data_IF_665227574635
#
_entry.id   IF_665227574635
#
_cell.length_a   1.000
_cell.length_b   1.000
_cell.length_c   1.000
_cell.angle_alpha   90.00
_cell.angle_beta   90.00
_cell.angle_gamma   90.00
#
_symmetry.space_group_name_H-M   'P 1'
#
loop_
_entity.id
_entity.type
_entity.pdbx_description
1 polymer ?
#
# COMPACT_ATOMS: atom_id res chain seq x y z
N UNK A 1 -24.27 5.20 -25.60
CA UNK A 1 -23.34 5.79 -26.86
C UNK A 1 -21.91 4.99 -26.60
N UNK A 2 -22.02 4.22 -27.88
CA UNK A 2 -20.46 2.99 -28.28
C UNK A 2 -19.52 3.79 -29.40
N UNK A 3 -18.62 3.76 -28.95
CA UNK A 3 -17.08 4.61 -29.72
C UNK A 3 -15.75 3.44 -29.94
N UNK A 4 -15.89 3.05 -31.11
CA UNK A 4 -14.95 2.11 -31.67
C UNK A 4 -14.03 2.55 -33.09
N UNK A 5 -13.42 2.07 -33.22
CA UNK A 5 -12.39 2.17 -33.97
C UNK A 5 -11.61 3.73 -34.40
N UNK A 6 -11.17 4.27 -33.54
CA UNK A 6 -10.79 6.11 -33.38
C UNK A 6 -9.13 5.44 -33.51
N UNK A 7 -8.62 6.15 -34.72
CA UNK A 7 -7.18 5.54 -35.21
C UNK A 7 -6.48 7.17 -34.63
N UNK A 8 -6.49 7.99 -34.44
CA UNK A 8 -6.04 9.23 -34.42
C UNK A 8 -5.85 9.96 -33.23
N UNK A 9 -6.67 10.28 -32.49
CA UNK A 9 -7.54 11.27 -31.66
C UNK A 9 -7.83 10.30 -30.40
N UNK A 10 -8.44 11.37 -28.94
CA UNK A 10 -9.33 10.49 -27.81
C UNK A 10 -10.84 9.81 -28.71
N UNK A 11 -11.02 9.30 -28.03
CA UNK A 11 -12.47 8.89 -28.34
C UNK A 11 -13.62 9.68 -27.40
N UNK A 12 -12.88 10.52 -26.24
CA UNK A 12 -13.35 11.74 -25.61
C UNK A 12 -12.88 12.63 -25.77
N UNK A 13 -13.05 13.53 -26.39
CA UNK A 13 -12.00 14.76 -25.67
C UNK A 13 -13.08 16.22 -24.81
N UNK A 14 -13.61 16.24 -23.17
CA UNK A 14 -14.25 17.52 -22.90
C UNK A 14 -13.09 18.34 -22.58
N UNK A 15 -13.12 19.36 -23.36
CA UNK A 15 -12.80 20.90 -23.17
C UNK A 15 -13.33 21.85 -22.50
N UNK A 16 -14.49 21.04 -22.60
CA UNK A 16 -15.87 22.12 -21.55
C UNK A 16 -16.54 20.94 -20.21
N UNK A 17 -17.60 21.19 -19.75
CA UNK A 17 -18.14 20.26 -18.94
C UNK A 17 -19.03 19.04 -19.99
N UNK A 18 -18.84 18.39 -19.51
CA UNK A 18 -18.78 16.88 -20.03
C UNK A 18 -20.10 16.45 -18.09
N UNK A 19 -20.79 15.54 -18.78
CA UNK A 19 -21.99 15.25 -17.81
C UNK A 19 -22.37 13.60 -18.31
N UNK A 20 -22.24 13.06 -17.49
CA UNK A 20 -22.84 11.38 -18.13
C UNK A 20 -23.92 11.19 -16.79
N UNK A 21 -25.38 10.45 -17.88
CA UNK A 21 -26.47 10.19 -16.74
C UNK A 21 -26.40 8.57 -17.72
N UNK A 22 -25.99 8.49 -18.43
CA UNK A 22 -26.01 6.75 -19.15
C UNK A 22 -24.98 5.84 -19.05
N UNK A 23 -25.10 5.47 -20.30
CA UNK A 23 -23.55 4.18 -21.02
C UNK A 23 -22.72 4.82 -21.93
N UNK A 24 -21.85 4.91 -21.40
CA UNK A 24 -20.46 5.20 -22.51
C UNK A 24 -19.77 3.71 -22.30
N UNK A 25 -19.50 3.50 -23.88
CA UNK A 25 -18.75 2.37 -24.03
C UNK A 25 -17.55 2.66 -25.22
N UNK A 26 -16.54 2.15 -24.32
CA UNK A 26 -15.29 2.48 -25.89
C UNK A 26 -14.75 1.47 -25.76
N UNK A 27 -14.47 1.28 -27.15
CA UNK A 27 -13.55 -0.23 -27.71
C UNK A 27 -13.83 -0.88 -27.47
N UNK A 28 -14.85 -1.59 -27.11
CA UNK A 28 -15.65 -2.14 -26.94
C UNK A 28 -15.39 -4.28 -28.00
N UNK A 29 -15.30 -3.48 -29.32
CA UNK A 29 -15.41 -3.93 -30.48
C UNK A 29 -14.05 -3.87 -31.29
N UNK A 30 -13.36 -3.14 -31.14
CA UNK A 30 -12.04 -3.05 -31.60
C UNK A 30 -11.24 -1.46 -31.22
N UNK A 31 -10.23 -1.77 -31.35
CA UNK A 31 -9.01 -0.57 -30.54
C UNK A 31 -9.34 0.92 -30.94
N UNK A 32 -8.83 1.70 -29.82
CA UNK A 32 -9.36 3.06 -30.00
C UNK A 32 -7.99 3.91 -29.47
N UNK A 33 -7.52 4.69 -30.51
CA UNK A 33 -6.03 5.26 -30.07
C UNK A 33 -5.97 5.98 -28.27
N UNK A 34 -6.58 6.98 -27.64
CA UNK A 34 -7.24 6.98 -26.60
C UNK A 34 -8.84 7.07 -25.85
N UNK A 35 -8.80 7.00 -25.15
CA UNK A 35 -10.51 6.71 -24.37
C UNK A 35 -10.68 7.85 -24.19
N UNK A 36 -10.83 8.56 -22.82
CA UNK A 36 -11.65 9.69 -22.33
C UNK A 36 -10.58 11.10 -21.74
N UNK A 37 -10.25 11.96 -22.68
CA UNK A 37 -9.10 12.80 -22.10
C UNK A 37 -10.04 14.26 -21.50
N UNK A 38 -10.10 14.96 -20.95
CA UNK A 38 -10.91 15.90 -19.84
C UNK A 38 -9.91 16.72 -19.71
N UNK A 39 -10.34 17.69 -19.98
CA UNK A 39 -9.78 19.08 -20.42
C UNK A 39 -10.57 20.59 -19.30
N UNK A 40 -11.55 19.90 -18.70
CA UNK A 40 -12.49 20.66 -18.49
C UNK A 40 -13.36 19.90 -16.93
N UNK A 41 -14.29 20.22 -16.83
CA UNK A 41 -14.99 19.37 -15.85
C UNK A 41 -16.01 17.71 -16.41
N UNK A 42 -15.46 17.30 -15.87
CA UNK A 42 -16.22 15.80 -16.06
C UNK A 42 -17.28 15.32 -14.63
N UNK A 43 -18.33 15.21 -15.12
CA UNK A 43 -19.27 14.25 -14.13
C UNK A 43 -19.69 12.84 -14.55
N UNK A 44 -19.44 11.78 -13.63
CA UNK A 44 -20.21 10.63 -14.34
C UNK A 44 -21.06 10.58 -13.34
N UNK A 45 -22.65 10.75 -13.04
CA UNK A 45 -23.91 11.22 -12.10
C UNK A 45 -23.80 8.94 -11.98
N UNK A 46 -24.26 8.88 -10.67
CA UNK A 46 -25.06 7.63 -10.15
C UNK A 46 -25.13 6.61 -10.96
N UNK A 47 -25.79 7.31 -11.97
CA UNK A 47 -26.56 6.12 -12.93
C UNK A 47 -25.66 5.96 -14.31
N UNK A 48 -24.50 6.69 -14.04
CA UNK A 48 -23.52 6.54 -15.48
C UNK A 48 -22.45 5.44 -15.22
N UNK A 49 -22.18 4.61 -16.44
CA UNK A 49 -22.34 3.58 -16.36
C UNK A 49 -20.90 3.78 -17.58
N UNK A 50 -19.54 3.60 -16.86
CA UNK A 50 -18.63 4.09 -18.11
C UNK A 50 -17.70 2.66 -18.48
N UNK A 51 -17.66 2.30 -19.45
CA UNK A 51 -16.87 1.14 -19.60
C UNK A 51 -15.34 1.40 -20.78
N UNK A 52 -14.33 1.29 -20.28
CA UNK A 52 -12.81 1.61 -21.84
C UNK A 52 -12.25 0.42 -21.87
N UNK A 53 -11.93 -0.32 -23.01
CA UNK A 53 -11.45 -1.56 -23.71
C UNK A 53 -10.50 -1.02 -24.77
N UNK A 54 -9.68 -2.03 -25.24
CA UNK A 54 -8.80 -2.01 -26.08
C UNK A 54 -8.04 -1.00 -26.44
N UNK A 55 -8.00 -0.10 -25.74
CA UNK A 55 -7.18 1.26 -26.03
C UNK A 55 -5.94 0.90 -26.63
N UNK A 56 -5.05 1.61 -27.64
CA UNK A 56 -4.03 1.26 -28.67
C UNK A 56 -2.74 1.60 -27.43
N UNK A 57 -1.36 1.16 -27.70
CA UNK A 57 -0.51 1.27 -26.63
C UNK A 57 0.50 2.54 -26.74
N UNK A 58 -0.26 3.54 -27.44
CA UNK A 58 0.13 4.70 -27.70
C UNK A 58 -1.08 5.95 -27.07
N UNK A 59 -2.08 5.81 -26.45
CA UNK A 59 -3.10 6.50 -25.94
C UNK A 59 -2.60 6.07 -24.18
N UNK A 60 -4.13 6.71 -23.53
CA UNK A 60 -4.17 6.72 -22.25
C UNK A 60 -6.02 6.41 -22.43
N UNK A 61 -6.49 5.36 -21.27
CA UNK A 61 -7.99 5.60 -21.33
C UNK A 61 -8.69 6.03 -20.97
N UNK A 62 -8.07 6.66 -19.22
CA UNK A 62 -8.70 7.84 -19.23
C UNK A 62 -7.43 8.86 -18.79
N UNK A 63 -7.57 10.27 -19.26
CA UNK A 63 -6.42 11.04 -18.78
C UNK A 63 -6.88 12.35 -18.80
N UNK A 64 -6.66 12.78 -17.42
CA UNK A 64 -7.52 14.44 -16.79
C UNK A 64 -6.20 14.84 -16.97
N UNK A 65 -6.28 16.08 -17.44
CA UNK A 65 -5.34 17.08 -18.00
C UNK A 65 -5.04 17.82 -16.49
N UNK A 66 -4.49 18.99 -16.51
CA UNK A 66 -3.89 19.68 -15.18
C UNK A 66 -5.34 20.94 -15.53
N UNK A 67 -5.56 21.57 -14.14
CA UNK A 67 -6.54 22.14 -13.90
C UNK A 67 -8.19 21.62 -14.48
N UNK A 68 -8.12 20.33 -14.62
CA UNK A 68 -9.17 19.76 -14.84
C UNK A 68 -9.67 19.59 -13.66
N UNK A 69 -11.57 18.79 -13.71
CA UNK A 69 -11.90 18.54 -12.35
C UNK A 69 -13.03 17.05 -12.88
N UNK A 70 -12.39 16.39 -12.41
CA UNK A 70 -13.17 14.72 -12.72
C UNK A 70 -14.21 14.38 -11.26
N UNK A 71 -15.40 13.86 -11.74
CA UNK A 71 -16.39 13.64 -10.55
C UNK A 71 -16.99 12.46 -11.08
N UNK A 72 -17.03 11.22 -10.36
CA UNK A 72 -17.23 10.11 -10.50
C UNK A 72 -18.05 9.78 -9.26
N UNK A 73 -19.82 9.48 -9.77
CA UNK A 73 -20.77 9.04 -8.73
C UNK A 73 -20.99 7.48 -8.99
N UNK A 74 -21.12 7.88 -10.41
CA UNK A 74 -21.72 6.08 -10.88
C UNK A 74 -20.28 4.91 -11.02
N UNK A 75 -20.33 4.45 -12.18
CA UNK A 75 -19.88 3.30 -12.42
C UNK A 75 -18.54 3.33 -13.79
N UNK A 76 -17.32 2.86 -12.90
CA UNK A 76 -16.27 3.63 -14.38
C UNK A 76 -15.81 1.42 -14.32
N UNK A 77 -15.54 1.21 -15.26
CA UNK A 77 -14.71 0.17 -15.35
C UNK A 77 -13.77 0.18 -16.54
N UNK A 78 -12.46 -0.29 -17.01
CA UNK A 78 -11.38 -0.14 -17.32
C UNK A 78 -10.48 -1.84 -17.61
N UNK A 79 -10.62 -2.56 -18.54
CA UNK A 79 -9.83 -3.44 -19.22
C UNK A 79 -10.73 -4.31 -19.06
N UNK A 80 -11.77 -5.22 -19.30
CA UNK A 80 -12.54 -6.10 -19.37
C UNK A 80 -11.55 -7.08 -20.38
N UNK A 81 -10.87 -6.20 -21.60
CA UNK A 81 -10.12 -6.96 -22.36
C UNK A 81 -8.98 -6.13 -22.30
N UNK A 82 -6.94 -7.05 -23.00
CA UNK A 82 -6.49 -6.32 -22.34
C UNK A 82 -6.02 -4.96 -23.00
N UNK A 83 -5.57 -3.96 -22.32
CA UNK A 83 -5.32 -2.43 -22.92
C UNK A 83 -3.73 -2.03 -22.53
N UNK A 84 -3.39 -2.12 -23.22
CA UNK A 84 -1.74 -1.90 -23.34
C UNK A 84 -1.33 -0.15 -23.02
N UNK A 85 -2.09 0.61 -22.13
CA UNK A 85 -1.29 1.61 -21.76
C UNK A 85 -1.91 1.69 -20.08
N UNK A 86 -2.11 2.73 -19.49
CA UNK A 86 -2.24 3.07 -18.44
C UNK A 86 -4.17 2.85 -18.01
N UNK A 87 -4.65 2.52 -17.00
CA UNK A 87 -5.81 2.57 -16.83
C UNK A 87 -6.43 3.37 -16.54
N UNK A 88 -5.37 4.77 -15.57
CA UNK A 88 -6.37 6.24 -15.49
C UNK A 88 -4.75 7.08 -15.46
N UNK A 89 -5.04 8.12 -16.42
CA UNK A 89 -3.34 8.90 -16.38
C UNK A 89 -3.94 10.41 -15.68
N UNK A 90 -3.83 10.75 -13.92
CA UNK A 90 -4.19 11.89 -14.30
C UNK A 90 -2.68 12.83 -13.74
N UNK A 91 -3.32 13.98 -13.94
CA UNK A 91 -2.62 15.52 -13.53
C UNK A 91 -3.75 16.64 -12.66
N UNK A 92 -5.43 16.43 -12.94
CA UNK A 92 -5.92 17.03 -12.89
C UNK A 92 -6.84 16.60 -11.22
N UNK A 93 -7.71 17.30 -10.99
CA UNK A 93 -8.63 16.75 -9.68
C UNK A 93 -9.18 15.69 -9.86
N UNK A 94 -9.11 14.67 -8.87
CA UNK A 94 -10.36 13.55 -9.03
C UNK A 94 -11.15 12.86 -7.84
N UNK A 95 -12.18 13.23 -7.96
CA UNK A 95 -13.51 12.49 -6.84
C UNK A 95 -14.42 11.51 -7.26
N UNK A 96 -13.88 10.51 -6.53
CA UNK A 96 -14.78 8.94 -6.52
C UNK A 96 -15.71 9.15 -5.14
N UNK A 97 -16.62 9.43 -5.37
CA UNK A 97 -17.95 9.72 -4.61
C UNK A 97 -18.21 8.42 -3.90
N UNK A 98 -18.92 8.75 -2.45
CA UNK A 98 -19.04 7.16 -1.85
C UNK A 98 -20.15 6.09 -2.62
N UNK A 99 -21.14 6.72 -3.63
CA UNK A 99 -21.61 5.34 -4.43
C UNK A 99 -20.65 5.25 -5.19
N UNK A 100 -19.38 6.05 -5.88
CA UNK A 100 -19.15 5.71 -7.08
C UNK A 100 -18.12 4.34 -6.79
N UNK A 101 -17.62 3.62 -8.32
CA UNK A 101 -17.21 2.42 -8.23
C UNK A 101 -16.10 2.91 -9.49
N UNK A 102 -14.72 2.55 -9.37
CA UNK A 102 -13.51 2.52 -10.03
C UNK A 102 -13.12 0.79 -10.04
N UNK A 103 -13.55 0.47 -11.53
CA UNK A 103 -12.32 -1.45 -11.27
C UNK A 103 -11.66 -0.77 -12.34
N UNK A 104 -10.28 -1.14 -12.77
CA UNK A 104 -9.65 -1.48 -13.34
C UNK A 104 -8.56 -2.75 -13.49
N UNK A 105 -8.55 -3.43 -14.38
CA UNK A 105 -8.44 -4.38 -14.34
C UNK A 105 -7.75 -4.90 -15.78
N UNK A 106 -6.49 -5.73 -16.37
CA UNK A 106 -5.50 -5.89 -17.37
C UNK A 106 -5.45 -4.98 -18.42
N UNK A 107 -4.35 -4.36 -17.62
CA UNK A 107 -4.07 -3.17 -18.02
C UNK A 107 -2.35 -3.71 -18.23
N UNK A 108 -1.70 -2.60 -19.03
CA UNK A 108 0.04 -3.03 -19.10
C UNK A 108 0.45 -2.09 -18.58
N UNK A 109 0.04 -0.84 -17.69
CA UNK A 109 1.34 0.17 -17.09
C UNK A 109 0.46 0.06 -15.82
N UNK A 110 0.44 1.30 -15.29
CA UNK A 110 -0.21 1.37 -13.68
C UNK A 110 -1.98 1.43 -14.14
N UNK A 111 -2.66 0.82 -12.97
CA UNK A 111 -3.37 0.83 -13.41
C UNK A 111 -4.57 2.44 -13.36
N UNK A 112 -3.57 3.38 -12.08
CA UNK A 112 -3.96 4.25 -11.68
C UNK A 112 -2.73 4.39 -11.56
N UNK A 113 -2.15 5.74 -12.50
CA UNK A 113 -1.20 6.32 -12.64
C UNK A 113 -1.09 8.75 -12.40
N UNK A 114 -0.43 8.90 -11.79
CA UNK A 114 -0.78 10.06 -11.19
C UNK A 114 0.91 11.15 -11.27
N UNK A 115 0.84 12.09 -11.72
CA UNK A 115 2.19 13.33 -11.46
C UNK A 115 1.38 14.38 -10.43
N UNK A 116 0.34 14.56 -10.44
CA UNK A 116 0.16 16.07 -10.01
C UNK A 116 -1.27 16.01 -9.53
N UNK A 117 -1.77 17.36 -9.22
CA UNK A 117 -3.21 16.93 -8.51
C UNK A 117 -3.91 16.49 -7.04
N UNK A 118 -4.75 16.03 -7.19
CA UNK A 118 -5.84 15.29 -5.87
C UNK A 118 -6.69 14.01 -6.61
N UNK A 119 -6.12 13.37 -5.76
CA UNK A 119 -7.01 11.97 -5.97
C UNK A 119 -7.95 11.94 -4.47
N UNK A 120 -9.63 12.27 -4.68
CA UNK A 120 -10.27 11.95 -3.49
C UNK A 120 -10.87 10.77 -3.43
N UNK A 121 -10.88 9.69 -2.56
CA UNK A 121 -11.88 8.89 -2.70
C UNK A 121 -12.86 8.68 -1.51
N UNK A 122 -13.89 8.18 -1.58
CA UNK A 122 -14.88 8.32 -0.29
C UNK A 122 -15.68 6.94 -0.85
N UNK A 123 -15.27 6.37 -2.30
CA UNK A 123 -16.53 4.90 -2.59
C UNK A 123 -15.23 4.00 -2.38
N UNK A 124 -15.52 3.09 -3.64
CA UNK A 124 -14.56 1.89 -4.07
C UNK A 124 -13.78 2.09 -5.31
N UNK A 125 -12.53 1.85 -5.13
CA UNK A 125 -11.44 1.57 -5.82
C UNK A 125 -10.97 0.27 -5.93
N UNK A 126 -10.91 -0.63 -7.08
CA UNK A 126 -10.59 -2.23 -7.00
C UNK A 126 -9.73 -1.99 -8.15
N UNK A 127 -8.62 -2.65 -7.74
CA UNK A 127 -7.69 -2.79 -9.25
C UNK A 127 -7.00 -4.19 -9.37
N UNK A 128 -7.39 -4.95 -10.33
CA UNK A 128 -5.92 -6.15 -10.25
C UNK A 128 -7.32 -7.37 -10.00
N UNK A 129 -8.51 -6.78 -9.77
CA UNK A 129 -9.58 -8.11 -8.79
C UNK A 129 -9.93 -8.69 -10.11
N UNK A 130 -9.62 -8.63 -11.20
CA UNK A 130 -10.16 -9.59 -12.29
C UNK A 130 -9.33 -9.59 -13.26
N UNK A 131 -8.08 -9.60 -13.33
CA UNK A 131 -7.40 -9.72 -14.30
C UNK A 131 -6.19 -9.18 -13.82
N UNK A 132 -4.59 -9.23 -14.23
CA UNK A 132 -3.20 -9.01 -13.23
C UNK A 132 -3.31 -7.81 -14.36
N UNK A 133 -2.68 -6.52 -13.81
CA UNK A 133 -2.07 -5.10 -13.83
C UNK A 133 -0.55 -5.37 -13.88
N UNK A 134 0.12 -5.17 -15.15
CA UNK A 134 1.77 -5.47 -15.36
C UNK A 134 2.26 -4.45 -14.45
N UNK A 135 1.98 -3.01 -14.63
CA UNK A 135 2.63 -2.11 -13.49
C UNK A 135 2.66 -2.67 -12.39
N UNK A 136 2.14 -1.16 -11.71
CA UNK A 136 1.95 -1.06 -9.97
C UNK A 136 0.46 -0.80 -10.47
N UNK A 137 -0.59 -1.28 -9.14
CA UNK A 137 -1.86 -0.97 -8.90
C UNK A 137 -2.19 0.64 -9.11
N UNK A 138 -1.03 1.06 -8.23
CA UNK A 138 -1.65 2.70 -7.94
C UNK A 138 -0.20 3.19 -7.90
N UNK A 139 0.50 4.19 -8.58
CA UNK A 139 1.28 4.85 -8.91
C UNK A 139 1.34 6.17 -9.10
N UNK A 140 2.08 6.80 -7.84
CA UNK A 140 1.57 8.38 -7.52
C UNK A 140 3.18 8.97 -7.65
N UNK A 141 3.72 9.58 -8.87
CA UNK A 141 5.22 10.25 -9.17
C UNK A 141 4.85 12.26 -8.56
N UNK A 142 5.75 12.46 -7.69
CA UNK A 142 5.46 13.94 -8.13
C UNK A 142 4.58 14.92 -6.88
N UNK A 143 4.38 15.85 -6.92
CA UNK A 143 3.42 16.60 -6.12
C UNK A 143 2.17 16.02 -5.63
N UNK A 144 1.55 15.75 -5.89
CA UNK A 144 0.25 14.77 -6.12
C UNK A 144 -0.33 14.34 -4.53
N UNK A 145 -1.62 14.83 -4.07
CA UNK A 145 -2.36 14.48 -3.45
C UNK A 145 -3.04 13.12 -3.21
N UNK A 146 -3.29 12.13 -2.77
CA UNK A 146 -3.75 10.82 -2.21
C UNK A 146 -4.80 10.51 -1.08
N UNK A 147 -5.68 10.75 -1.11
CA UNK A 147 -6.90 10.71 0.12
C UNK A 147 -7.48 9.69 0.13
N UNK A 148 -7.37 8.74 0.48
CA UNK A 148 -8.47 7.71 1.04
C UNK A 148 -9.64 8.18 2.11
N UNK A 149 -10.64 8.69 1.99
CA UNK A 149 -11.44 8.92 2.95
C UNK A 149 -12.11 8.27 3.84
N UNK A 150 -13.03 8.47 5.58
CA UNK A 150 -13.51 7.43 6.05
C UNK A 150 -14.58 6.95 5.40
N UNK A 151 -14.98 5.49 5.03
CA UNK A 151 -15.72 5.09 4.59
C UNK A 151 -15.26 4.65 2.92
N UNK A 152 -14.14 4.89 2.56
CA UNK A 152 -13.87 4.26 1.26
C UNK A 152 -12.46 3.36 1.13
N UNK A 153 -12.63 2.47 0.38
CA UNK A 153 -12.31 0.78 -0.02
C UNK A 153 -11.14 1.15 -1.01
N UNK A 154 -10.28 0.62 -1.02
CA UNK A 154 -9.26 0.37 -1.90
C UNK A 154 -8.71 -1.20 -1.69
N UNK A 155 -9.06 -1.79 -3.09
CA UNK A 155 -8.63 -3.11 -3.15
C UNK A 155 -7.42 -3.57 -4.12
N UNK A 156 -6.20 -4.05 -4.16
CA UNK A 156 -5.20 -4.17 -5.01
C UNK A 156 -4.56 -5.25 -5.13
N UNK A 157 -4.94 -5.84 -6.31
CA UNK A 157 -4.35 -7.32 -6.42
C UNK A 157 -4.02 -7.68 -7.75
N UNK A 158 -3.12 -8.70 -7.85
CA UNK A 158 -2.58 -9.28 -9.03
C UNK A 158 -1.40 -7.96 -9.99
N UNK A 159 -0.55 -7.02 -9.03
CA UNK A 159 0.46 -6.68 -9.78
C UNK A 159 1.44 -7.59 -10.08
N UNK A 160 1.89 -7.88 -11.02
CA UNK A 160 3.03 -8.94 -11.49
C UNK A 160 4.13 -8.53 -11.34
N UNK A 161 4.85 -7.54 -11.99
CA UNK A 161 6.33 -7.02 -11.68
C UNK A 161 7.12 -5.67 -10.60
N UNK A 162 5.60 -4.98 -10.68
CA UNK A 162 5.93 -3.87 -9.28
C UNK A 162 4.91 -3.78 -8.28
N UNK A 163 5.36 -2.90 -7.28
CA UNK A 163 4.74 -2.88 -5.80
C UNK A 163 3.14 -2.30 -6.36
N UNK A 164 2.27 -2.68 -6.06
CA UNK A 164 0.54 -2.85 -5.57
C UNK A 164 0.16 -0.99 -5.76
N UNK A 165 1.19 -0.72 -4.49
CA UNK A 165 1.19 1.03 -4.41
C UNK A 165 2.60 1.49 -4.29
N UNK A 166 2.78 2.17 -5.25
CA UNK A 166 3.92 2.99 -5.10
C UNK A 166 3.81 4.44 -4.88
N UNK A 167 4.68 5.09 -4.08
CA UNK A 167 4.29 6.91 -4.36
C UNK A 167 6.01 7.27 -4.51
N UNK A 168 6.55 8.28 -4.81
CA UNK A 168 7.95 9.43 -4.94
C UNK A 168 7.48 10.86 -5.00
N UNK A 169 7.89 11.19 -4.01
CA UNK A 169 7.46 12.92 -3.68
C UNK A 169 5.86 13.14 -3.51
N UNK A 170 5.24 11.95 -3.89
CA UNK A 170 3.87 12.36 -3.51
C UNK A 170 3.30 12.35 -1.74
N UNK A 171 1.88 12.39 -1.24
CA UNK A 171 1.63 12.45 0.14
C UNK A 171 0.21 11.46 -0.20
N UNK A 172 0.31 10.37 0.60
CA UNK A 172 -0.72 9.79 1.01
C UNK A 172 -1.32 9.87 2.15
N UNK A 173 -2.62 9.90 2.32
CA UNK A 173 -3.70 9.95 3.53
C UNK A 173 -4.81 9.10 3.98
N UNK A 174 -4.62 7.90 4.54
CA UNK A 174 -5.25 6.63 4.34
C UNK A 174 -6.39 7.09 5.68
N UNK A 175 -7.94 7.59 5.66
CA UNK A 175 -8.80 7.18 6.55
C UNK A 175 -9.69 6.16 6.25
N UNK A 176 -9.57 5.00 5.40
CA UNK A 176 -10.59 3.88 4.92
C UNK A 176 -9.88 2.97 5.11
N UNK A 177 -10.28 2.27 4.17
CA UNK A 177 -10.05 0.83 4.42
C UNK A 177 -8.48 0.88 2.89
N UNK A 178 -7.21 -0.11 3.01
CA UNK A 178 -6.90 -0.07 2.19
C UNK A 178 -6.47 -1.87 2.61
N UNK A 179 -6.71 -2.75 0.90
CA UNK A 179 -6.75 -4.16 1.30
C UNK A 179 -5.42 -4.60 -0.05
N UNK A 180 -4.57 -5.36 -0.14
CA UNK A 180 -3.54 -5.57 -0.96
C UNK A 180 -3.66 -7.00 -0.88
N UNK A 181 -3.55 -7.88 -1.96
CA UNK A 181 -3.13 -9.00 -1.96
C UNK A 181 -3.81 -10.00 -1.19
N UNK A 182 -5.30 -9.32 -0.95
CA UNK A 182 -6.36 -9.86 -0.08
C UNK A 182 -7.13 -11.18 -1.34
N UNK A 183 -7.05 -10.91 -2.77
CA UNK A 183 -7.80 -12.11 -3.62
C UNK A 183 -6.89 -12.65 -4.33
N UNK A 184 -5.60 -12.01 -5.17
CA UNK A 184 -4.91 -12.88 -5.71
C UNK A 184 -3.41 -12.51 -5.46
N UNK A 185 -2.77 -13.01 -5.62
CA UNK A 185 -1.45 -12.48 -5.12
C UNK A 185 -0.21 -11.31 -5.70
N UNK A 186 -0.14 -10.49 -5.14
CA UNK A 186 1.01 -9.10 -5.24
C UNK A 186 2.75 -9.60 -5.27
N UNK A 187 3.11 -9.04 -6.54
CA UNK A 187 4.40 -8.86 -6.03
C UNK A 187 5.18 -8.06 -4.77
N UNK A 188 4.86 -7.09 -4.50
CA UNK A 188 4.88 -5.87 -3.61
C UNK A 188 3.72 -5.40 -3.30
N UNK A 189 3.63 -4.99 -1.60
CA UNK A 189 2.64 -4.60 -1.12
C UNK A 189 2.72 -2.66 -1.53
N UNK A 190 3.05 -1.78 -0.20
CA UNK A 190 3.63 -0.66 -0.42
C UNK A 190 5.11 -0.10 -0.20
N UNK A 191 4.99 0.70 -1.46
CA UNK A 191 6.37 0.95 -1.54
C UNK A 191 6.41 2.77 -1.50
N UNK A 192 7.51 3.20 -0.93
CA UNK A 192 7.51 4.82 -0.79
C UNK A 192 9.23 5.56 -1.10
N UNK A 193 8.75 5.33 -2.23
CA UNK A 193 9.97 6.39 -2.84
C UNK A 193 10.49 7.42 -1.78
N UNK A 194 11.61 8.38 -2.44
CA UNK A 194 12.20 9.54 -1.39
C UNK A 194 11.61 10.60 -1.76
N UNK A 195 10.99 11.39 -0.62
CA UNK A 195 10.34 12.58 -0.55
C UNK A 195 9.11 12.43 -0.56
N UNK A 196 8.36 10.67 -0.51
CA UNK A 196 7.10 10.11 -0.41
C UNK A 196 6.88 10.14 1.03
N UNK A 197 5.63 10.30 1.33
CA UNK A 197 4.74 11.09 2.32
C UNK A 197 3.64 9.99 3.25
N UNK A 198 3.40 8.59 3.53
CA UNK A 198 2.04 7.62 3.74
C UNK A 198 1.55 8.11 4.99
N UNK A 199 0.65 8.56 5.51
CA UNK A 199 -0.31 8.16 6.87
C UNK A 199 -1.41 7.79 6.95
N UNK A 200 -1.28 6.56 7.37
CA UNK A 200 -2.25 5.44 8.08
C UNK A 200 -3.02 5.86 9.14
N UNK A 201 -4.45 6.68 9.08
CA UNK A 201 -4.95 6.74 10.06
C UNK A 201 -6.45 5.75 10.20
N UNK A 202 -6.45 4.54 9.62
CA UNK A 202 -7.45 3.14 9.76
C UNK A 202 -6.81 2.14 9.29
N UNK A 203 -7.09 1.07 8.12
CA UNK A 203 -7.03 -0.31 8.13
C UNK A 203 -5.73 -0.04 6.63
N UNK A 204 -4.74 -0.73 7.21
CA UNK A 204 -3.81 -0.93 6.01
C UNK A 204 -3.50 -2.78 6.23
N UNK A 205 -4.16 -3.15 4.90
CA UNK A 205 -4.21 -4.72 5.15
C UNK A 205 -3.23 -5.26 4.00
N UNK A 206 -2.13 -6.41 3.95
CA UNK A 206 -1.50 -6.67 3.32
C UNK A 206 -0.68 -8.19 3.58
N UNK A 207 -1.33 -8.87 2.52
CA UNK A 207 -1.19 -10.39 2.46
C UNK A 207 -0.95 -10.65 1.01
N UNK A 208 -0.49 -11.93 1.15
CA UNK A 208 -0.62 -12.56 -0.43
C UNK A 208 0.97 -12.20 -1.07
N UNK A 209 2.00 -11.55 -0.63
CA UNK A 209 2.79 -11.14 -0.91
C UNK A 209 3.81 -12.08 -1.73
N UNK A 210 3.89 -12.57 -2.75
CA UNK A 210 4.57 -13.99 -3.38
C UNK A 210 5.68 -13.45 -4.41
N UNK A 211 7.07 -14.49 -4.37
CA UNK A 211 7.73 -13.78 -5.23
C UNK A 211 8.17 -13.96 -6.47
N UNK A 212 6.79 -13.41 -7.07
CA UNK A 212 6.60 -13.35 -8.53
C UNK A 212 7.47 -12.37 -9.01
N UNK A 213 8.33 -11.16 -8.48
CA UNK A 213 9.02 -10.25 -9.70
C UNK A 213 9.84 -9.69 -8.16
N UNK A 214 10.83 -9.29 -9.32
CA UNK A 214 12.28 -8.31 -8.01
C UNK A 214 11.74 -7.72 -6.31
N UNK A 215 10.79 -7.76 -6.27
CA UNK A 215 10.08 -6.61 -5.02
C UNK A 215 9.30 -7.58 -4.11
N UNK A 216 9.74 -7.98 -3.17
CA UNK A 216 8.87 -9.25 -2.41
C UNK A 216 9.02 -8.80 -1.28
N UNK A 217 8.19 -7.79 -0.61
CA UNK A 217 8.05 -6.98 0.77
C UNK A 217 6.82 -6.03 0.76
N UNK A 218 6.03 -6.55 1.92
CA UNK A 218 4.67 -5.81 2.16
C UNK A 218 4.59 -4.75 2.05
N UNK A 219 5.77 -3.80 3.17
CA UNK A 219 5.94 -2.53 3.07
C UNK A 219 7.51 -1.97 3.32
N UNK A 220 7.31 -1.10 1.75
CA UNK A 220 9.05 -0.67 1.77
C UNK A 220 9.02 0.96 1.87
N UNK A 221 9.88 1.25 3.08
CA UNK A 221 9.97 2.79 2.98
C UNK A 221 11.55 2.99 2.84
N UNK A 222 11.39 3.95 1.87
CA UNK A 222 13.13 4.11 0.66
C UNK A 222 13.64 6.00 1.88
N UNK A 223 14.99 5.14 2.06
CA UNK A 223 15.57 6.95 2.39
C UNK A 223 14.84 8.16 1.81
N UNK A 224 14.52 8.54 2.99
CA UNK A 224 13.85 10.29 2.66
C UNK A 224 12.86 10.48 2.98
N UNK A 225 12.06 9.09 3.03
CA UNK A 225 10.59 9.14 2.80
C UNK A 225 9.96 9.06 4.21
N UNK A 226 8.61 9.16 4.44
CA UNK A 226 8.34 8.56 5.94
C UNK A 226 7.07 8.24 5.84
N UNK A 227 6.75 7.36 6.69
CA UNK A 227 5.65 6.07 7.19
C UNK A 227 5.34 6.42 8.50
N UNK A 228 3.88 6.92 8.57
CA UNK A 228 3.26 6.96 9.73
C UNK A 228 1.99 6.62 10.15
N UNK A 229 1.90 5.30 10.78
CA UNK A 229 0.68 5.24 11.34
C UNK A 229 0.13 5.71 12.60
N UNK A 230 -0.53 6.42 12.45
CA UNK A 230 -1.47 7.17 13.40
C UNK A 230 -2.00 6.26 14.77
N UNK A 231 -2.30 6.78 15.93
CA UNK A 231 -3.01 6.21 16.95
C UNK A 231 -4.34 5.27 16.46
N UNK A 232 -4.78 5.95 15.92
CA UNK A 232 -5.81 5.45 15.05
C UNK A 232 -6.00 4.09 14.09
N UNK A 233 -4.43 4.16 13.36
CA UNK A 233 -4.42 3.37 12.60
C UNK A 233 -4.00 1.25 12.87
N UNK A 234 -4.28 1.01 12.03
CA UNK A 234 -4.37 -0.60 11.61
C UNK A 234 -3.39 -1.09 10.51
N UNK A 235 -2.13 -2.14 11.09
CA UNK A 235 -2.09 -2.21 10.01
C UNK A 235 -1.77 -3.86 10.02
N UNK A 236 -1.97 -4.25 8.95
CA UNK A 236 -2.51 -5.95 9.23
C UNK A 236 -1.22 -6.59 8.14
N UNK A 237 -0.03 -7.30 8.05
CA UNK A 237 0.46 -8.41 7.14
C UNK A 237 0.92 -9.47 7.50
N UNK A 238 0.16 -10.71 6.65
CA UNK A 238 0.07 -11.75 6.55
C UNK A 238 -0.57 -12.66 7.55
N UNK A 239 -1.61 -11.39 7.99
CA UNK A 239 -2.88 -12.32 8.96
C UNK A 239 -3.55 -13.28 8.09
N UNK A 240 -3.50 -13.42 7.10
CA UNK A 240 -4.40 -14.02 6.03
C UNK A 240 -3.86 -15.34 4.96
N UNK A 241 -2.82 -14.60 4.54
CA UNK A 241 -1.96 -15.17 3.50
C UNK A 241 -0.71 -15.22 3.53
N UNK A 242 0.84 -15.88 3.68
CA UNK A 242 1.81 -15.58 3.94
C UNK A 242 2.49 -14.04 3.06
N UNK A 243 3.13 -13.85 3.75
CA UNK A 243 4.12 -12.59 3.20
C UNK A 243 5.49 -12.99 2.82
N UNK A 244 6.19 -12.70 1.79
CA UNK A 244 7.26 -13.24 1.98
C UNK A 244 8.72 -12.13 3.08
N UNK A 245 8.29 -11.22 2.74
CA UNK A 245 8.95 -10.08 3.75
C UNK A 245 7.71 -9.39 4.23
N UNK A 246 7.73 -8.50 5.36
CA UNK A 246 6.94 -7.94 6.23
C UNK A 246 7.33 -6.39 5.80
N UNK A 247 8.31 -6.00 6.86
CA UNK A 247 8.84 -4.58 6.59
C UNK A 247 10.18 -4.31 6.00
N UNK A 248 10.56 -3.59 5.35
CA UNK A 248 11.67 -3.58 4.29
C UNK A 248 12.13 -4.58 3.96
N UNK A 249 13.48 -3.87 2.78
CA UNK A 249 14.22 -5.15 2.01
C UNK A 249 15.67 -3.11 1.78
N UNK A 250 16.51 -4.11 1.68
CA UNK A 250 17.98 -3.53 1.28
C UNK A 250 17.17 -2.21 1.16
N UNK A 251 18.45 -0.69 1.33
CA UNK A 251 18.25 0.67 0.89
C UNK A 251 17.31 1.42 2.00
N UNK A 252 16.15 0.29 2.26
CA UNK A 252 15.00 1.32 3.37
C UNK A 252 15.27 2.25 4.46
N UNK A 253 16.08 3.09 4.34
CA UNK A 253 15.89 3.98 5.64
C UNK A 253 15.10 5.17 5.87
N UNK A 254 13.66 5.06 5.39
CA UNK A 254 12.69 6.08 5.55
C UNK A 254 12.62 6.25 7.14
N UNK A 255 11.92 7.18 7.67
CA UNK A 255 11.59 7.57 8.66
C UNK A 255 9.71 6.33 8.90
N UNK A 256 10.29 5.31 10.03
CA UNK A 256 8.95 4.69 10.01
C UNK A 256 8.21 5.04 11.31
N UNK A 257 7.05 5.64 11.67
CA UNK A 257 6.78 6.37 13.35
C UNK A 257 5.53 5.19 13.63
N UNK A 258 5.48 4.31 14.34
CA UNK A 258 4.12 3.64 14.57
C UNK A 258 3.49 4.28 15.93
N UNK A 259 2.68 4.77 15.92
CA UNK A 259 1.81 5.16 16.70
C UNK A 259 0.55 4.37 16.88
N UNK A 260 0.10 3.81 16.35
CA UNK A 260 -1.25 2.75 16.31
C UNK A 260 -0.92 1.14 16.51
N UNK A 261 -1.95 0.11 16.17
CA UNK A 261 -1.24 -1.44 15.93
C UNK A 261 -0.74 -1.82 14.68
N UNK A 262 0.56 -2.56 15.08
CA UNK A 262 0.77 -3.63 13.87
C UNK A 262 0.73 -4.72 14.09
N UNK A 263 -0.22 -5.54 13.55
CA UNK A 263 0.11 -6.60 13.37
C UNK A 263 0.48 -7.74 12.12
N UNK A 264 1.61 -8.70 12.74
CA UNK A 264 2.26 -9.44 11.82
C UNK A 264 2.24 -10.65 11.88
N UNK A 265 1.49 -11.81 10.76
CA UNK A 265 1.33 -13.09 10.86
C UNK A 265 2.25 -13.66 9.99
N UNK A 266 1.80 -14.47 9.52
CA UNK A 266 2.93 -15.79 7.90
C UNK A 266 3.73 -14.86 7.27
N UNK A 267 5.00 -14.69 8.02
CA UNK A 267 6.04 -14.58 6.75
C UNK A 267 7.01 -15.86 6.26
N UNK A 268 7.42 -15.35 5.50
CA UNK A 268 8.66 -16.50 4.85
C UNK A 268 10.08 -16.70 4.89
N UNK A 269 10.40 -14.88 4.96
CA UNK A 269 11.47 -14.87 5.70
C UNK A 269 13.14 -15.38 4.96
N UNK A 270 13.42 -14.52 3.37
CA UNK A 270 14.46 -14.74 3.45
C UNK A 270 15.30 -13.99 3.69
N UNK A 271 16.21 -13.96 4.09
CA UNK A 271 17.22 -12.99 4.76
C UNK A 271 17.56 -11.59 4.09
N UNK A 272 17.52 -10.79 4.04
CA UNK A 272 18.28 -9.50 3.76
C UNK A 272 18.68 -8.44 4.41
N UNK A 273 20.07 -7.56 4.00
CA UNK A 273 20.48 -7.13 4.69
C UNK A 273 20.03 -5.42 5.19
N UNK A 274 19.75 -4.72 6.50
CA UNK A 274 19.47 -3.30 6.53
C UNK A 274 17.77 -2.71 6.42
N UNK A 275 17.32 -3.60 7.12
CA UNK A 275 15.73 -2.82 7.03
C UNK A 275 15.69 -1.56 7.94
N UNK A 276 14.58 -0.66 7.66
CA UNK A 276 14.04 0.40 8.59
C UNK A 276 14.03 0.60 9.46
N UNK A 277 15.01 1.39 10.34
CA UNK A 277 14.38 1.85 11.44
C UNK A 277 13.02 1.82 11.99
N UNK A 278 12.30 1.05 12.80
CA UNK A 278 11.21 1.53 12.95
C UNK A 278 11.09 2.18 14.77
N UNK A 279 10.58 3.21 14.70
CA UNK A 279 9.79 4.10 15.81
C UNK A 279 8.43 3.19 16.56
N UNK A 280 8.91 2.61 17.16
CA UNK A 280 7.01 2.54 18.06
C UNK A 280 6.78 3.48 19.04
N UNK A 281 6.50 4.44 18.91
CA UNK A 281 5.77 5.68 20.18
C UNK A 281 5.24 5.16 21.32
N UNK A 282 5.21 5.83 22.23
CA UNK A 282 4.25 5.41 23.43
C UNK A 282 3.32 4.89 23.38
N UNK A 283 2.56 5.09 22.29
CA UNK A 283 0.82 4.28 22.08
C UNK A 283 0.68 3.41 20.75
N UNK A 284 2.08 3.09 20.82
CA UNK A 284 1.96 2.55 19.40
C UNK A 284 2.11 0.89 20.10
N UNK A 285 1.66 0.06 19.22
CA UNK A 285 1.44 -1.95 19.49
C UNK A 285 2.21 -2.26 18.28
N UNK A 286 2.90 -3.25 18.64
CA UNK A 286 3.50 -3.83 17.81
C UNK A 286 2.87 -5.24 18.26
N UNK A 287 2.58 -6.09 17.30
CA UNK A 287 1.85 -8.09 17.91
C UNK A 287 2.58 -8.49 16.78
N UNK A 288 3.32 -9.74 17.27
CA UNK A 288 3.80 -10.52 16.09
C UNK A 288 3.51 -12.38 16.60
N UNK A 289 2.36 -12.25 15.75
CA UNK A 289 2.05 -13.81 15.68
C UNK A 289 2.36 -14.67 14.62
N UNK A 290 2.61 -16.01 15.25
CA UNK A 290 2.99 -17.20 14.49
C UNK A 290 4.75 -17.19 13.49
N UNK A 291 4.81 -18.20 12.44
CA UNK A 291 6.19 -18.50 12.50
C UNK A 291 7.37 -17.60 12.06
N UNK A 292 8.89 -17.35 12.83
CA UNK A 292 10.28 -17.35 12.53
C UNK A 292 10.45 -15.89 11.85
N UNK A 293 10.32 -14.42 13.03
CA UNK A 293 10.50 -13.46 12.20
C UNK A 293 12.14 -13.33 12.38
N UNK A 294 12.73 -12.10 11.78
CA UNK A 294 14.17 -11.71 11.75
C UNK A 294 14.00 -10.22 11.57
N UNK A 295 13.84 -9.34 12.14
CA UNK A 295 14.07 -7.92 12.29
C UNK A 295 15.41 -8.03 12.11
N UNK A 296 16.06 -7.38 10.52
CA UNK A 296 17.31 -6.75 10.68
C UNK A 296 17.30 -5.33 10.48
N UNK A 297 16.43 -4.77 10.72
CA UNK A 297 16.19 -3.14 11.05
C UNK A 297 16.13 -2.93 12.52
N UNK A 298 16.62 -1.93 12.58
CA UNK A 298 16.76 -1.35 14.49
C UNK A 298 15.19 -0.93 14.64
N UNK A 299 14.97 -1.31 16.06
CA UNK A 299 13.73 -0.83 16.65
C UNK A 299 13.89 0.35 17.79
N UNK A 300 13.32 1.42 17.99
CA UNK A 300 13.32 2.20 19.21
C UNK A 300 11.88 2.12 19.82
N UNK A 301 11.49 1.08 20.72
CA UNK A 301 10.10 0.68 21.63
C UNK A 301 10.34 2.10 22.18
N UNK A 302 9.27 2.56 22.53
CA UNK A 302 8.64 3.73 23.61
C UNK A 302 7.05 2.82 24.07
N UNK A 303 6.65 2.32 23.00
CA UNK A 303 5.43 1.63 23.30
C UNK A 303 5.25 -0.08 23.56
N UNK A 304 4.42 -0.74 22.91
CA UNK A 304 4.22 -2.10 23.46
C UNK A 304 4.97 -3.10 22.53
N UNK A 305 5.77 -3.78 22.33
CA UNK A 305 6.29 -5.05 21.52
C UNK A 305 5.68 -6.40 21.94
N UNK A 306 4.33 -7.00 21.40
CA UNK A 306 3.92 -8.45 22.01
C UNK A 306 4.81 -9.20 21.05
N UNK A 307 5.67 -10.48 21.25
CA UNK A 307 5.64 -11.78 20.49
C UNK A 307 5.06 -13.22 21.10
N UNK A 308 3.76 -12.93 20.74
CA UNK A 308 3.01 -14.65 20.58
C UNK A 308 3.50 -15.36 19.35
N UNK A 309 4.63 -15.97 19.67
CA UNK A 309 5.03 -17.14 18.54
C UNK A 309 5.06 -18.53 19.47
N UNK A 310 4.92 -19.33 18.35
CA UNK A 310 4.68 -20.59 18.83
C UNK A 310 6.53 -21.27 18.06
N UNK A 311 7.15 -20.44 17.72
CA UNK A 311 8.57 -20.67 16.93
C UNK A 311 9.63 -19.30 18.06
N UNK A 312 10.76 -19.16 17.21
CA UNK A 312 11.79 -18.16 17.60
C UNK A 312 11.21 -17.06 16.97
N UNK A 313 11.39 -15.78 17.59
CA UNK A 313 11.48 -14.33 16.65
C UNK A 313 12.77 -14.34 16.83
N UNK A 314 13.21 -13.60 16.35
CA UNK A 314 14.99 -12.44 16.03
C UNK A 314 15.15 -11.23 15.26
N UNK A 315 15.82 -10.78 16.35
CA UNK A 315 16.32 -9.30 15.67
C UNK A 315 17.74 -9.21 15.56
N UNK A 316 18.12 -9.55 14.44
CA UNK A 316 19.78 -9.47 14.07
C UNK A 316 20.36 -7.99 14.24
N UNK A 317 19.80 -7.01 14.18
CA UNK A 317 20.44 -5.58 14.50
C UNK A 317 20.20 -4.85 15.86
N UNK A 318 19.43 -3.98 16.21
CA UNK A 318 19.70 -3.25 17.38
C UNK A 318 17.99 -3.36 18.14
N UNK A 319 17.46 -3.44 19.22
CA UNK A 319 16.41 -3.25 19.77
C UNK A 319 16.66 -2.82 20.87
N UNK A 320 16.52 -1.36 21.28
CA UNK A 320 16.59 -0.42 22.06
C UNK A 320 15.12 -0.13 22.83
N UNK A 321 14.77 -1.01 23.85
CA UNK A 321 13.28 -0.81 24.65
C UNK A 321 13.80 0.37 25.99
N UNK A 322 12.99 1.33 25.28
CA UNK A 322 13.00 2.95 25.77
C UNK A 322 12.44 2.93 27.28
N UNK A 323 12.62 3.94 28.74
CA UNK A 323 11.75 3.66 29.72
C UNK A 323 10.73 3.58 29.91
N UNK A 324 10.03 3.86 28.77
CA UNK A 324 8.44 3.51 28.92
C UNK A 324 8.04 2.31 28.01
N UNK A 325 8.50 1.43 27.34
CA UNK A 325 8.60 0.81 26.56
C UNK A 325 8.58 -0.65 27.54
N UNK A 326 7.23 -1.08 26.64
CA UNK A 326 6.91 -2.41 27.10
C UNK A 326 7.09 -3.56 26.05
N UNK A 327 8.07 -4.73 26.06
CA UNK A 327 8.41 -5.98 25.48
C UNK A 327 7.83 -7.10 26.33
N UNK A 328 6.78 -7.72 25.72
CA UNK A 328 6.28 -8.76 26.46
C UNK A 328 6.50 -10.63 25.61
N UNK A 329 7.53 -11.18 25.86
CA UNK A 329 7.21 -12.23 25.07
C UNK A 329 6.76 -13.39 25.86
N UNK A 330 5.76 -14.06 24.67
CA UNK A 330 4.85 -15.33 24.96
C UNK A 330 5.40 -16.46 23.96
N UNK A 331 6.71 -17.05 23.83
CA UNK A 331 7.26 -17.48 22.42
C UNK A 331 8.60 -17.67 22.94
N UNK A 332 9.29 -18.12 22.10
CA UNK A 332 10.92 -17.74 22.06
C UNK A 332 11.36 -16.80 21.52
N UNK A 333 12.05 -16.08 22.09
CA UNK A 333 12.70 -14.87 21.52
C UNK A 333 14.20 -14.87 21.59
N UNK A 334 14.65 -15.31 20.12
CA UNK A 334 16.33 -15.65 20.21
C UNK A 334 17.06 -14.54 19.84
N UNK A 335 18.35 -14.31 20.11
CA UNK A 335 19.06 -12.92 21.07
C UNK A 335 18.76 -11.82 19.73
N UNK A 336 19.08 -10.61 19.83
CA UNK A 336 18.83 -9.62 19.03
C UNK A 336 20.88 -9.23 18.93
N UNK A 337 21.00 -8.56 17.56
CA UNK A 337 22.20 -8.31 17.27
C UNK A 337 23.06 -7.30 18.31
N UNK A 338 22.19 -6.62 19.17
CA UNK A 338 21.79 -5.74 20.57
C UNK A 338 20.74 -5.56 21.11
N UNK A 339 20.47 -5.94 22.53
CA UNK A 339 19.57 -4.96 22.70
C UNK A 339 19.56 -4.41 24.23
N UNK A 340 18.82 -3.36 24.18
CA UNK A 340 19.00 -2.54 24.91
C UNK A 340 18.01 -1.99 25.74
N UNK A 341 17.53 -2.16 27.07
CA UNK A 341 16.53 -2.31 27.56
C UNK A 341 16.36 -1.16 28.94
N UNK A 342 16.04 -0.41 29.43
CA UNK A 342 15.77 0.88 29.91
C UNK A 342 13.77 0.40 30.48
N UNK A 343 13.32 0.06 29.79
CA UNK A 343 12.05 -0.42 30.05
C UNK A 343 11.76 -1.34 30.81
N UNK A 344 10.55 -1.82 30.18
CA UNK A 344 9.68 -3.23 30.85
C UNK A 344 10.24 -4.41 30.03
N UNK A 345 10.75 -5.57 30.62
CA UNK A 345 10.70 -6.94 30.10
C UNK A 345 9.75 -8.20 30.82
N UNK A 346 8.89 -8.36 30.35
CA UNK A 346 7.62 -9.73 30.91
C UNK A 346 7.71 -10.44 29.76
N UNK A 347 8.42 -11.72 30.87
CA UNK A 347 8.29 -12.80 29.92
C UNK A 347 7.66 -14.21 30.42
N UNK A 348 6.29 -14.71 29.80
CA UNK A 348 5.97 -16.27 30.28
C UNK A 348 6.46 -17.23 29.31
N UNK A 349 7.66 -16.46 28.40
CA UNK A 349 8.46 -17.85 27.38
C UNK A 349 9.47 -17.47 27.71
N UNK A 350 10.35 -18.15 26.62
CA UNK A 350 12.41 -18.17 26.55
C UNK A 350 12.34 -16.85 26.14
N UNK A 351 13.50 -16.53 27.12
CA UNK A 351 14.37 -15.21 26.12
C UNK A 351 15.94 -15.55 26.26
N UNK A 352 16.84 -15.82 24.57
CA UNK A 352 17.35 -16.84 24.80
C UNK A 352 18.30 -15.40 23.88
N UNK A 353 19.21 -14.91 24.69
CA UNK A 353 20.36 -13.95 24.32
C UNK A 353 21.59 -14.73 23.31
N UNK A 354 21.42 -15.44 22.27
CA UNK A 354 22.39 -16.02 21.56
C UNK A 354 23.70 -15.19 20.88
N UNK A 355 23.01 -13.26 20.38
CA UNK A 355 23.91 -13.09 19.86
C UNK A 355 25.74 -12.58 20.69
N UNK A 356 26.30 -12.56 19.57
CA UNK A 356 27.86 -12.55 19.95
C UNK A 356 27.91 -10.86 20.62
N UNK A 357 26.78 -10.15 20.81
CA UNK A 357 26.95 -8.61 20.93
C UNK A 357 25.80 -8.79 22.58
N UNK A 358 25.99 -7.01 22.83
CA UNK A 358 25.95 -6.73 24.72
C UNK A 358 24.16 -7.11 24.47
N UNK A 359 23.51 -7.73 25.40
CA UNK A 359 22.76 -7.76 26.63
C UNK A 359 22.95 -6.58 27.82
N UNK A 360 22.37 -4.75 27.85
CA UNK A 360 22.16 -4.37 28.73
C UNK A 360 20.72 -3.83 29.51
N UNK A 361 20.81 -4.21 30.66
CA UNK A 361 19.39 -4.08 30.72
C UNK A 361 19.29 -3.07 32.65
N UNK A 362 19.09 -2.11 32.56
CA UNK A 362 18.77 -0.91 33.52
C UNK A 362 17.72 -1.40 34.59
N UNK A 363 16.83 -1.96 34.04
CA UNK A 363 15.25 -2.25 34.72
C UNK A 363 14.94 -3.99 35.10
N UNK A 364 14.05 -4.06 35.51
CA UNK A 364 12.89 -5.49 36.23
C UNK A 364 12.53 -6.31 34.83
N UNK A 365 13.29 -7.85 34.70
CA UNK A 365 12.98 -8.74 34.79
C UNK A 365 12.01 -9.43 35.51
N UNK A 366 10.60 -9.39 35.32
CA UNK A 366 9.78 -9.80 35.60
C UNK A 366 9.91 -11.61 35.61
N UNK A 367 9.93 -12.42 36.17
CA UNK A 367 10.21 -14.07 36.17
C UNK A 367 8.17 -14.40 35.89
N UNK A 368 8.54 -14.94 34.82
CA UNK A 368 6.96 -15.54 34.25
C UNK A 368 6.82 -16.52 35.05
N UNK A 369 5.62 -16.84 35.53
CA UNK A 369 4.86 -17.62 36.11
C UNK A 369 4.75 -19.39 35.20
#
# INVERSE_FOLDING_TARGET
MGINKVSSFAALDSKFSLTNNGTIEIGNLSSVYAGIVINGTFVNNSDGLITINNVSSNGNTINTLLGSVSTNFGVIKIGNQFTNVYGTYLRGNFTNQSTGLIEINKVNYSGLYSESGTFSNYGSLKIGNNGFVSGNCINLQGAITFTNYAGGEIELNNSINYPSFYLLSATVVNSGNIKMGNIFPISAGLSIGSSGSFTNNSVLEIDNVSNIGSFSTALFNYTGSTFTNASSGIIKIGLNTKVQNAIGREFSNGTFNNNGNIEIGLVESKTTSSLTPITNNATGTILLNNDTYLFDGSINNSGTINIQTSSSCSILSTLTNQTTGKLTVDGIFAGAGTLTNNGIINGNGEITHTGTKTFNSNSIIAPGK
#
